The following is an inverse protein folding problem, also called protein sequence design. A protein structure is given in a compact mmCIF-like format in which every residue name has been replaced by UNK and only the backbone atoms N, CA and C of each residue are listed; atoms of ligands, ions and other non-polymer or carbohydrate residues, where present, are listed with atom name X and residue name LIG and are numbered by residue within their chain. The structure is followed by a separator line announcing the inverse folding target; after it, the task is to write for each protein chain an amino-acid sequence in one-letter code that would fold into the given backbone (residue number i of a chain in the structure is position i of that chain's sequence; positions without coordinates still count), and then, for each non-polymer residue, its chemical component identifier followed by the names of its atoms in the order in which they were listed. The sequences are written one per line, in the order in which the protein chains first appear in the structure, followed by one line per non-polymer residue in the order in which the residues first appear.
data_IF_556773877657
#
_entry.id   IF_556773877657
#
_cell.length_a   1.000
_cell.length_b   1.000
_cell.length_c   1.000
_cell.angle_alpha   90.00
_cell.angle_beta   90.00
_cell.angle_gamma   90.00
#
_symmetry.space_group_name_H-M   'P 1'
#
loop_
_entity.id
_entity.type
_entity.pdbx_description
1 polymer ?
#
# COMPACT_ATOMS: atom_id res chain seq x y z
N UNK A 1 -15.92 -10.59 -20.39
CA UNK A 1 -15.45 -9.47 -20.60
C UNK A 1 -14.47 -9.14 -19.36
N UNK A 2 -12.88 -9.03 -19.85
CA UNK A 2 -12.00 -8.70 -18.85
C UNK A 2 -12.09 -7.03 -18.03
N UNK A 3 -12.13 -7.30 -16.80
CA UNK A 3 -12.62 -5.79 -16.18
C UNK A 3 -11.77 -4.46 -16.72
N UNK A 4 -12.05 -3.63 -17.09
CA UNK A 4 -11.11 -2.55 -17.65
C UNK A 4 -9.84 -2.38 -16.06
N UNK A 5 -8.73 -1.98 -16.29
CA UNK A 5 -8.00 -1.73 -15.73
C UNK A 5 -8.47 -0.26 -15.58
N UNK A 6 -8.93 -1.03 -13.81
CA UNK A 6 -9.19 0.23 -12.91
C UNK A 6 -8.11 1.51 -12.87
N UNK A 7 -8.48 2.43 -13.51
CA UNK A 7 -7.60 3.79 -13.34
C UNK A 7 -6.50 4.12 -12.01
N UNK A 8 -5.76 3.44 -12.51
CA UNK A 8 -4.57 3.71 -11.47
C UNK A 8 -4.73 5.28 -11.19
N UNK A 9 -4.60 6.42 -12.04
CA UNK A 9 -4.66 7.74 -11.68
C UNK A 9 -5.80 8.26 -9.96
N UNK A 10 -6.75 7.35 -9.99
CA UNK A 10 -7.43 7.38 -8.69
C UNK A 10 -6.39 7.56 -7.50
N UNK A 11 -5.27 7.11 -7.34
CA UNK A 11 -4.53 7.40 -6.31
C UNK A 11 -3.85 8.19 -6.25
N UNK A 12 -4.03 9.03 -7.04
CA UNK A 12 -3.60 10.59 -7.13
C UNK A 12 -4.49 11.67 -5.98
N UNK A 13 -5.14 10.94 -5.84
CA UNK A 13 -6.22 12.20 -4.89
C UNK A 13 -5.23 11.44 -3.28
N UNK A 14 -4.60 10.51 -3.06
CA UNK A 14 -3.84 10.03 -2.38
C UNK A 14 -2.15 9.96 -2.56
N UNK A 15 -2.26 10.62 -3.76
CA UNK A 15 -0.18 11.11 -3.62
C UNK A 15 -0.11 12.01 -2.40
N UNK A 16 0.65 11.30 -1.65
CA UNK A 16 1.64 11.69 -0.42
C UNK A 16 1.12 12.05 0.70
N UNK A 17 -0.41 11.31 0.95
CA UNK A 17 -0.67 11.04 1.88
C UNK A 17 -0.28 10.11 3.10
N UNK A 18 -0.03 10.79 4.18
CA UNK A 18 0.36 10.36 5.02
C UNK A 18 -0.47 10.58 6.85
N UNK A 19 -0.75 9.66 7.27
CA UNK A 19 -1.78 9.81 8.69
C UNK A 19 -0.78 9.18 10.17
N UNK A 20 -0.56 9.91 11.33
CA UNK A 20 0.07 9.17 12.19
C UNK A 20 -1.27 8.44 12.58
N UNK A 21 -1.69 7.02 13.44
CA UNK A 21 -2.61 6.33 13.72
C UNK A 21 -2.17 6.71 15.38
N UNK A 22 -1.33 5.95 16.18
CA UNK A 22 -1.32 6.09 17.26
C UNK A 22 0.44 5.07 17.40
N UNK A 23 0.84 6.26 19.45
CA UNK A 23 1.90 5.63 19.09
C UNK A 23 3.05 5.42 18.56
N UNK A 24 2.82 6.42 18.12
CA UNK A 24 4.12 6.51 17.00
C UNK A 24 4.32 5.95 15.57
N UNK A 25 3.41 5.09 15.59
CA UNK A 25 2.61 4.13 13.98
C UNK A 25 2.13 5.33 13.13
N UNK A 26 2.38 5.12 12.05
CA UNK A 26 2.00 5.92 10.88
C UNK A 26 1.96 5.01 9.53
N UNK A 27 1.01 5.37 8.68
CA UNK A 27 1.17 4.95 7.35
C UNK A 27 1.55 6.06 6.21
N UNK A 28 1.51 5.70 5.19
CA UNK A 28 2.07 6.60 3.43
C UNK A 28 1.50 5.92 2.43
N UNK A 29 1.01 6.53 1.62
CA UNK A 29 1.30 6.56 0.33
C UNK A 29 1.77 7.69 -0.52
N UNK A 30 2.88 7.16 -1.29
CA UNK A 30 3.52 7.56 -2.56
C UNK A 30 2.61 7.02 -3.70
N UNK A 31 2.70 7.76 -4.80
CA UNK A 31 2.00 7.86 -6.37
C UNK A 31 2.54 8.83 -6.77
N UNK A 32 3.44 7.82 -7.91
CA UNK A 32 4.08 9.15 -9.07
C UNK A 32 3.59 8.52 -10.89
N UNK A 33 3.94 9.47 -11.24
CA UNK A 33 3.90 8.88 -13.08
C UNK A 33 5.46 7.71 -13.08
N UNK A 34 5.81 7.43 -13.94
CA UNK A 34 6.35 6.45 -13.93
C UNK A 34 6.35 5.94 -15.66
N UNK A 35 7.17 5.92 -16.71
CA UNK A 35 7.10 5.32 -18.03
C UNK A 35 6.98 3.67 -17.70
N UNK A 36 7.98 3.21 -17.13
CA UNK A 36 8.09 1.92 -17.04
C UNK A 36 7.24 0.68 -16.00
N UNK A 37 5.96 1.57 -15.96
CA UNK A 37 4.96 1.14 -14.75
C UNK A 37 3.97 0.45 -15.45
N UNK A 38 3.49 -0.32 -14.48
CA UNK A 38 2.06 -1.05 -15.10
C UNK A 38 1.25 0.26 -14.97
N UNK A 39 0.56 0.81 -16.44
CA UNK A 39 -0.59 1.68 -16.20
C UNK A 39 0.32 3.29 -16.26
N UNK A 40 1.30 3.28 -16.73
CA UNK A 40 1.95 4.41 -16.01
C UNK A 40 2.78 4.99 -15.01
N UNK A 41 1.55 4.45 -13.47
CA UNK A 41 1.62 4.85 -12.23
C UNK A 41 2.36 3.67 -11.51
N UNK A 42 3.63 4.58 -10.49
CA UNK A 42 3.95 3.90 -9.98
C UNK A 42 3.14 3.87 -7.94
N UNK A 43 3.22 3.11 -7.58
CA UNK A 43 2.70 3.13 -5.98
C UNK A 43 3.38 2.80 -5.07
N UNK A 44 3.97 3.08 -3.66
CA UNK A 44 4.29 2.46 -2.64
C UNK A 44 3.24 3.23 -1.32
N UNK A 45 2.73 1.93 -1.25
CA UNK A 45 1.97 2.67 0.25
C UNK A 45 2.49 1.01 1.64
N UNK A 46 3.23 2.14 2.43
CA UNK A 46 3.53 1.59 3.76
C UNK A 46 3.23 1.77 5.18
N UNK A 47 3.13 0.92 5.89
CA UNK A 47 2.92 1.48 7.69
C UNK A 47 4.63 1.27 8.16
N UNK A 48 5.00 2.14 9.28
CA UNK A 48 6.01 2.45 9.54
C UNK A 48 6.12 2.15 11.39
N UNK A 49 6.82 1.54 11.82
CA UNK A 49 6.47 1.47 13.25
C UNK A 49 7.12 2.46 14.09
N UNK A 50 6.90 2.98 15.48
CA UNK A 50 7.61 3.84 16.08
C UNK A 50 9.04 4.44 15.77
N UNK A 51 9.83 3.53 15.23
CA UNK A 51 11.38 3.50 14.75
C UNK A 51 11.30 4.08 14.08
N UNK A 52 10.27 4.03 12.64
CA UNK A 52 10.40 4.91 11.48
C UNK A 52 10.46 3.23 10.81
N UNK A 53 10.84 2.72 11.39
CA UNK A 53 10.94 0.91 10.15
C UNK A 53 9.69 0.71 9.40
N UNK A 54 9.95 0.61 8.11
CA UNK A 54 8.52 -0.19 7.75
C UNK A 54 8.12 -1.76 7.81
N UNK A 55 6.90 -1.70 8.17
CA UNK A 55 6.62 -3.35 8.65
C UNK A 55 5.50 -4.07 7.80
N UNK A 56 4.75 -3.44 7.05
CA UNK A 56 4.23 -3.41 5.92
C UNK A 56 4.18 -2.36 4.94
N UNK A 57 3.96 -2.98 3.42
CA UNK A 57 4.04 -2.39 2.40
C UNK A 57 3.60 -3.10 1.14
N UNK A 58 2.91 -2.63 0.13
CA UNK A 58 2.15 -2.65 -1.36
C UNK A 58 3.39 -1.93 -2.00
N UNK A 59 3.67 -2.27 -3.08
CA UNK A 59 3.92 -1.55 -4.39
C UNK A 59 4.06 -2.30 -5.67
N UNK A 60 4.25 -1.92 -7.01
CA UNK A 60 3.91 -2.12 -7.98
C UNK A 60 5.49 -2.75 -8.66
N UNK A 61 6.28 -2.77 -8.36
CA UNK A 61 7.65 -2.70 -8.69
C UNK A 61 7.80 -3.74 -9.50
N UNK A 62 8.75 -3.76 -10.50
CA UNK A 62 9.63 -4.65 -11.25
C UNK A 62 7.76 -5.12 -12.32
N UNK A 63 7.15 -4.39 -12.48
CA UNK A 63 5.96 -4.17 -13.14
C UNK A 63 4.74 -5.52 -12.62
N UNK A 64 5.30 -6.15 -11.32
CA UNK A 64 4.74 -6.99 -10.48
C UNK A 64 3.82 -6.01 -9.57
N UNK A 65 2.98 -6.43 -8.59
CA UNK A 65 2.59 -6.10 -7.44
C UNK A 65 2.82 -6.98 -6.11
N UNK A 66 3.71 -5.84 -5.04
CA UNK A 66 4.21 -7.06 -4.32
C UNK A 66 3.28 -6.40 -2.69
N UNK A 67 3.11 -7.49 -2.05
CA UNK A 67 2.52 -7.26 -0.59
C UNK A 67 3.72 -7.70 0.57
N UNK A 68 4.10 -6.91 1.13
CA UNK A 68 5.27 -7.30 2.05
C UNK A 68 4.98 -6.85 3.90
N UNK A 69 4.37 -8.46 4.04
CA UNK A 69 4.73 -8.59 5.57
C UNK A 69 5.76 -8.64 6.16
N UNK A 70 6.11 -8.73 7.08
CA UNK A 70 7.31 -8.44 8.04
C UNK A 70 8.74 -9.34 7.68
N UNK A 71 8.44 -9.97 6.97
CA UNK A 71 9.13 -11.47 6.86
C UNK A 71 9.37 -11.77 5.56
N UNK A 72 8.69 -11.43 4.37
CA UNK A 72 9.05 -11.36 2.92
C UNK A 72 7.71 -10.96 1.66
N UNK A 73 8.01 -10.26 1.04
CA UNK A 73 7.28 -10.04 -0.31
C UNK A 73 6.69 -11.30 -1.06
N UNK A 74 5.41 -10.53 -1.51
CA UNK A 74 4.65 -11.96 -2.16
C UNK A 74 3.73 -11.64 -2.72
N UNK A 75 4.09 -11.70 -4.06
CA UNK A 75 2.87 -11.71 -5.38
C UNK A 75 1.59 -10.91 -4.77
N UNK A 76 1.07 -9.95 -5.25
CA UNK A 76 -0.41 -8.97 -5.24
C UNK A 76 -1.53 -9.25 -6.29
N UNK A 77 -2.10 -10.28 -6.11
CA UNK A 77 -2.93 -10.25 -7.71
C UNK A 77 -3.67 -8.79 -7.54
N UNK A 78 -3.25 -7.83 -8.10
CA UNK A 78 -3.80 -6.50 -8.33
C UNK A 78 -5.40 -6.91 -9.66
N UNK A 79 -6.40 -6.22 -8.73
CA UNK A 79 -7.45 -6.47 -9.50
C UNK A 79 -8.46 -4.92 -9.73
N UNK A 80 -8.45 -4.15 -8.68
CA UNK A 80 -9.03 -2.62 -8.49
C UNK A 80 -8.12 -1.69 -7.26
N UNK A 81 -8.12 -0.12 -7.56
CA UNK A 81 -7.47 0.34 -6.95
C UNK A 81 -8.20 0.82 -5.39
N UNK A 82 -9.23 0.17 -5.88
CA UNK A 82 -9.90 0.03 -4.37
C UNK A 82 -9.92 -0.87 -3.54
N UNK A 83 -9.64 -2.55 -4.20
CA UNK A 83 -9.17 -3.39 -3.18
C UNK A 83 -7.84 -3.56 -3.28
N UNK A 84 -7.03 -2.52 -4.11
CA UNK A 84 -5.44 -1.93 -3.61
C UNK A 84 -5.60 -1.51 -2.29
N UNK A 85 -6.24 -0.20 -1.83
CA UNK A 85 -6.13 0.49 -0.79
C UNK A 85 -7.20 -0.27 0.16
N UNK A 86 -8.32 -0.78 0.12
CA UNK A 86 -9.22 -1.44 1.32
C UNK A 86 -8.20 -3.05 1.54
N UNK A 87 -7.36 -3.95 1.05
CA UNK A 87 -6.51 -4.67 1.39
C UNK A 87 -5.09 -4.11 2.09
N UNK A 88 -4.75 -2.86 1.79
CA UNK A 88 -3.51 -2.01 2.42
C UNK A 88 -4.15 -1.59 4.08
N UNK A 89 -5.18 -1.30 4.01
CA UNK A 89 -5.96 -1.19 5.35
C UNK A 89 -6.27 -1.78 6.08
N UNK A 90 -6.74 -2.96 5.26
CA UNK A 90 -7.45 -4.33 6.27
C UNK A 90 -6.21 -5.23 6.96
N UNK A 91 -5.02 -4.92 6.42
CA UNK A 91 -3.87 -5.14 6.94
C UNK A 91 -2.78 -4.34 7.84
N UNK A 92 -3.12 -3.08 7.63
CA UNK A 92 -2.72 -2.25 8.85
C UNK A 92 -3.36 -2.60 10.05
N UNK A 93 -4.57 -2.05 9.85
CA UNK A 93 -5.62 -3.08 10.96
C UNK A 93 -5.46 -4.25 11.47
N UNK A 94 -4.69 -4.93 11.02
CA UNK A 94 -4.70 -6.50 11.37
C UNK A 94 -3.19 -6.55 12.39
N UNK A 95 -2.63 -5.74 11.40
CA UNK A 95 -1.48 -5.41 12.02
C UNK A 95 -0.73 -5.04 13.26
N UNK A 96 -1.80 -3.91 13.50
CA UNK A 96 -1.95 -2.61 14.87
C UNK A 96 -2.84 -3.45 15.98
N UNK A 97 -3.60 -4.28 15.19
CA UNK A 97 -4.52 -5.15 16.46
C UNK A 97 -3.21 -6.14 17.48
N UNK A 98 -2.76 -6.87 16.42
CA UNK A 98 -1.82 -7.67 16.75
C UNK A 98 -0.42 -7.10 17.44
N UNK A 99 0.09 -5.95 17.54
CA UNK A 99 0.77 -5.38 18.17
C UNK A 99 -0.01 -4.44 19.45
N UNK A 100 -0.99 -4.74 19.52
CA UNK A 100 -1.91 -4.43 20.62
C UNK A 100 -1.91 -2.86 21.15
N UNK A 101 -1.77 -1.94 19.47
CA UNK A 101 -2.07 -0.63 19.32
C UNK A 101 -3.53 -0.14 19.10
N UNK A 102 -4.48 -1.14 18.02
CA UNK A 102 -5.95 -0.73 18.19
C UNK A 102 -6.44 -1.54 18.60
N UNK A 103 -7.75 -1.67 19.27
CA UNK A 103 -8.42 -2.31 19.88
C UNK A 103 -8.95 -3.78 18.96
#
# INVERSE_FOLDING_TARGET
MKPAPCDLRILFDLQTARQDVKDGWWWKIDVWMAKEAPGGIRYALSLHDPSGRRVLGYDNDHLRHHRHPPEKGRPYAFATCEKLIADFFDDVDRHLVREGVLP
#
